data_IF_335373075859
#
_entry.id   IF_335373075859
#
_cell.length_a   1.000
_cell.length_b   1.000
_cell.length_c   1.000
_cell.angle_alpha   90.00
_cell.angle_beta   90.00
_cell.angle_gamma   90.00
#
_symmetry.space_group_name_H-M   'P 1'
#
loop_
_entity.id
_entity.type
_entity.pdbx_description
1 polymer ?
#
# COMPACT_ATOMS: atom_id res chain seq x y z
N UNK A 1 42.74 -22.85 8.66
CA UNK A 1 41.61 -23.66 7.60
C UNK A 1 40.23 -22.89 8.00
N UNK A 2 39.55 -22.40 8.09
CA UNK A 2 38.67 -21.67 8.73
C UNK A 2 37.33 -21.88 8.01
N UNK A 3 36.69 -22.86 7.80
CA UNK A 3 36.01 -24.00 6.97
C UNK A 3 34.68 -22.68 7.15
N UNK A 4 34.45 -21.64 7.00
CA UNK A 4 33.31 -20.91 7.37
C UNK A 4 31.86 -22.37 6.41
N UNK A 5 31.05 -22.11 7.85
CA UNK A 5 29.85 -23.13 7.64
C UNK A 5 28.58 -22.45 8.40
N UNK A 6 27.90 -21.48 7.96
CA UNK A 6 26.44 -21.24 7.66
C UNK A 6 26.04 -20.22 7.20
N UNK A 7 24.93 -20.46 6.28
CA UNK A 7 24.17 -20.97 5.43
C UNK A 7 23.41 -20.84 4.63
N UNK A 8 22.52 -21.52 4.08
CA UNK A 8 21.21 -21.15 2.84
C UNK A 8 20.58 -19.92 3.15
N UNK A 9 20.67 -19.26 4.18
CA UNK A 9 20.20 -17.73 4.65
C UNK A 9 20.09 -16.72 3.68
N UNK A 10 20.55 -17.44 2.76
CA UNK A 10 20.64 -15.83 1.69
C UNK A 10 19.43 -15.95 0.30
N UNK A 11 19.12 -17.30 -0.08
CA UNK A 11 17.96 -17.34 -0.31
C UNK A 11 16.68 -16.39 -0.12
N UNK A 12 16.86 -14.97 -0.56
CA UNK A 12 15.52 -14.07 -0.58
C UNK A 12 15.72 -12.69 -0.15
N UNK A 13 17.09 -12.77 -0.04
CA UNK A 13 17.64 -11.43 0.53
C UNK A 13 17.34 -10.34 -0.89
N UNK A 14 16.65 -8.85 -0.63
CA UNK A 14 16.23 -8.02 -2.09
C UNK A 14 17.70 -7.62 -2.82
N UNK A 15 18.58 -8.08 -3.01
CA UNK A 15 19.65 -7.96 -4.31
C UNK A 15 18.73 -7.43 -5.71
N UNK A 16 18.19 -6.64 -5.77
CA UNK A 16 17.23 -5.81 -7.11
C UNK A 16 18.32 -5.48 -8.48
N UNK A 17 17.23 -6.22 -9.58
CA UNK A 17 17.46 -5.65 -10.67
C UNK A 17 16.78 -5.28 -10.87
N UNK A 18 16.70 -3.65 -11.44
CA UNK A 18 15.88 -3.15 -12.36
C UNK A 18 15.18 -3.18 -13.46
N UNK A 19 14.03 -3.04 -13.02
CA UNK A 19 13.25 -3.43 -14.60
C UNK A 19 11.78 -2.40 -14.99
N UNK A 20 12.31 -1.65 -16.04
CA UNK A 20 11.84 -0.42 -17.32
C UNK A 20 10.46 -0.62 -17.74
N UNK A 21 9.22 -1.28 -17.21
CA UNK A 21 8.38 -1.82 -17.97
C UNK A 21 7.19 -2.16 -16.60
N UNK A 22 6.88 -1.35 -16.07
CA UNK A 22 5.99 -1.81 -14.75
C UNK A 22 4.56 -0.85 -15.15
N UNK A 23 3.57 -1.53 -14.94
CA UNK A 23 2.15 -1.42 -15.43
C UNK A 23 1.31 -0.81 -14.39
N UNK A 24 2.21 -0.17 -13.42
CA UNK A 24 1.88 0.81 -12.33
C UNK A 24 1.87 2.11 -12.22
N UNK A 25 0.58 2.98 -12.15
CA UNK A 25 1.07 4.11 -11.96
C UNK A 25 1.63 4.68 -11.10
N UNK A 26 2.91 5.55 -11.32
CA UNK A 26 3.56 6.51 -10.48
C UNK A 26 2.95 7.83 -10.46
N UNK A 27 2.05 7.97 -8.88
CA UNK A 27 1.78 8.85 -9.22
C UNK A 27 2.87 10.38 -8.54
N UNK A 28 2.85 11.22 -9.54
CA UNK A 28 3.85 12.58 -9.49
C UNK A 28 3.78 13.42 -8.49
N UNK A 29 3.08 13.36 -7.44
CA UNK A 29 3.42 14.24 -6.23
C UNK A 29 4.10 13.18 -5.20
N UNK A 30 5.15 12.29 -5.01
CA UNK A 30 5.67 11.17 -3.94
C UNK A 30 6.88 11.57 -4.28
N UNK A 31 7.89 12.40 -4.88
CA UNK A 31 8.90 12.95 -4.10
C UNK A 31 9.44 13.52 -2.72
N UNK A 32 8.95 13.30 -2.13
CA UNK A 32 9.25 13.85 -0.85
C UNK A 32 9.21 13.07 0.02
N UNK A 33 10.06 12.27 0.98
CA UNK A 33 10.40 11.48 2.10
C UNK A 33 10.28 11.44 3.77
N UNK A 34 9.00 10.94 3.80
CA UNK A 34 9.13 10.62 5.23
C UNK A 34 10.51 9.73 5.02
N UNK A 35 11.48 9.45 6.10
CA UNK A 35 11.58 9.86 7.94
C UNK A 35 12.83 10.77 7.85
N UNK A 36 13.11 12.15 7.77
CA UNK A 36 14.19 13.19 7.82
C UNK A 36 15.05 12.46 9.12
N UNK A 37 15.99 11.89 9.48
CA UNK A 37 17.37 12.10 10.16
C UNK A 37 17.26 11.39 11.32
N UNK A 38 16.79 9.75 11.45
CA UNK A 38 17.83 8.76 11.76
C UNK A 38 18.39 7.86 11.81
N UNK A 39 19.20 6.75 11.51
CA UNK A 39 19.94 5.64 11.55
C UNK A 39 19.39 5.28 12.35
N UNK A 40 17.71 4.43 12.01
CA UNK A 40 17.42 3.04 13.29
C UNK A 40 17.54 2.21 11.53
N UNK A 41 18.25 0.94 11.30
CA UNK A 41 18.08 0.15 10.88
C UNK A 41 16.51 -0.71 10.89
N UNK A 42 15.43 0.23 11.02
CA UNK A 42 14.81 -0.67 10.57
C UNK A 42 13.68 -0.31 9.07
N UNK A 43 14.08 -1.47 8.29
CA UNK A 43 13.91 -1.89 6.69
C UNK A 43 12.16 -1.42 7.22
N UNK A 44 11.57 -0.58 6.11
CA UNK A 44 10.64 -0.24 5.70
C UNK A 44 9.79 -1.05 5.41
N UNK A 45 8.65 -1.68 5.90
CA UNK A 45 7.99 -3.07 5.44
C UNK A 45 7.23 -2.96 4.12
N UNK A 46 7.06 -1.33 3.90
CA UNK A 46 6.13 -1.43 2.45
C UNK A 46 7.67 -1.61 1.30
N UNK A 47 9.08 -1.14 1.45
CA UNK A 47 10.23 -1.45 0.20
C UNK A 47 10.04 -3.78 0.69
N UNK A 48 9.81 -4.45 1.72
CA UNK A 48 9.57 -5.54 1.60
C UNK A 48 8.77 -6.18 0.89
N UNK A 49 7.27 -5.96 0.91
CA UNK A 49 6.23 -6.02 0.92
C UNK A 49 6.20 -5.92 -0.72
N UNK A 50 7.01 -4.82 -1.21
CA UNK A 50 7.27 -4.28 -2.73
C UNK A 50 6.84 -5.16 -3.66
N UNK A 51 7.84 -6.40 -3.20
CA UNK A 51 8.62 -7.62 -3.91
C UNK A 51 7.84 -8.94 -3.78
N UNK A 52 6.67 -9.30 -3.12
CA UNK A 52 5.91 -9.82 -2.86
C UNK A 52 5.10 -10.38 -3.84
N UNK A 53 4.57 -11.33 -4.47
CA UNK A 53 3.75 -11.47 -5.31
C UNK A 53 2.61 -12.56 -4.46
N UNK A 54 1.50 -12.80 -5.30
CA UNK A 54 0.33 -13.58 -4.26
C UNK A 54 0.97 -14.95 -4.21
N UNK A 55 1.66 -15.33 -5.12
CA UNK A 55 2.17 -16.81 -5.33
C UNK A 55 3.11 -17.01 -3.68
N UNK A 56 4.05 -15.73 -3.18
CA UNK A 56 4.49 -16.30 -2.25
C UNK A 56 3.82 -15.28 -0.91
N UNK A 57 2.33 -15.06 -0.80
CA UNK A 57 1.16 -14.87 0.21
C UNK A 57 0.30 -15.83 1.05
N UNK A 58 1.09 -16.61 1.73
CA UNK A 58 0.22 -17.72 2.54
C UNK A 58 -0.44 -16.64 3.62
N UNK A 59 -1.62 -17.08 4.07
CA UNK A 59 -2.10 -16.41 5.25
C UNK A 59 -1.35 -15.90 6.40
N UNK A 60 -0.31 -16.90 6.67
CA UNK A 60 0.60 -17.08 7.89
C UNK A 60 1.55 -15.93 7.79
N UNK A 61 1.95 -15.79 6.11
CA UNK A 61 3.56 -14.68 5.99
C UNK A 61 2.62 -13.49 6.11
N UNK A 62 1.10 -13.58 5.75
CA UNK A 62 0.69 -11.87 5.77
C UNK A 62 0.29 -11.35 7.19
N UNK A 63 0.11 -12.38 7.72
CA UNK A 63 -0.22 -11.88 9.31
C UNK A 63 1.20 -11.00 9.93
N UNK A 64 2.48 -12.36 9.81
CA UNK A 64 3.58 -11.61 10.19
C UNK A 64 4.11 -10.45 10.01
N UNK A 65 4.01 -10.21 8.60
CA UNK A 65 3.90 -9.17 7.85
C UNK A 65 3.13 -7.51 8.60
N UNK A 66 2.18 -8.16 8.79
CA UNK A 66 0.94 -7.15 9.48
C UNK A 66 1.40 -7.04 10.91
N UNK A 67 1.96 -7.83 11.83
CA UNK A 67 2.24 -7.97 12.79
C UNK A 67 3.40 -6.44 13.18
N UNK A 68 4.48 -7.25 11.78
CA UNK A 68 5.66 -6.21 12.17
C UNK A 68 5.66 -4.98 11.45
N UNK A 69 4.46 -4.82 10.72
CA UNK A 69 4.72 -3.06 10.46
C UNK A 69 3.47 -2.83 11.39
N UNK A 70 2.71 -3.07 12.12
CA UNK A 70 2.00 -2.60 13.66
C UNK A 70 3.03 -2.46 14.43
N UNK A 71 4.17 -2.85 14.97
CA UNK A 71 4.92 -2.97 15.27
C UNK A 71 5.60 -1.67 15.35
N UNK A 72 6.28 -1.22 14.31
CA UNK A 72 6.87 -0.32 13.44
C UNK A 72 6.20 1.21 13.42
N UNK A 73 4.59 1.16 13.16
CA UNK A 73 3.88 1.80 13.23
C UNK A 73 3.27 2.56 13.97
N UNK A 74 2.48 1.61 14.59
CA UNK A 74 1.66 1.94 16.09
C UNK A 74 2.45 2.94 17.40
N UNK A 75 1.96 4.01 17.55
CA UNK A 75 0.28 4.41 17.27
C UNK A 75 0.68 5.00 15.59
N UNK A 76 -0.32 4.97 14.77
CA UNK A 76 0.11 5.72 13.37
C UNK A 76 -0.01 7.13 13.84
N UNK A 77 0.98 7.40 13.08
CA UNK A 77 1.03 9.55 13.02
C UNK A 77 1.24 9.72 11.64
N UNK A 78 0.75 11.15 11.56
CA UNK A 78 0.56 11.92 10.57
C UNK A 78 1.88 11.51 9.37
N UNK A 79 3.08 11.95 9.99
CA UNK A 79 4.20 11.76 9.08
C UNK A 79 4.38 10.89 8.24
N UNK A 80 3.68 9.44 8.53
CA UNK A 80 3.69 8.18 8.12
C UNK A 80 2.70 7.78 7.07
N UNK A 81 1.97 8.60 7.30
CA UNK A 81 0.55 8.31 6.73
C UNK A 81 0.50 7.32 5.46
N UNK A 82 1.41 7.94 4.42
CA UNK A 82 1.79 7.77 2.77
C UNK A 82 2.42 6.22 2.79
N UNK A 83 3.81 6.32 3.69
CA UNK A 83 3.94 4.84 3.87
C UNK A 83 2.89 3.64 4.56
N UNK A 84 2.03 3.95 5.50
CA UNK A 84 0.95 3.42 6.12
C UNK A 84 0.08 3.16 5.30
N UNK A 85 -0.63 3.93 3.97
CA UNK A 85 -1.06 4.36 2.89
C UNK A 85 -0.97 2.56 2.23
N UNK A 86 0.69 2.76 1.58
CA UNK A 86 1.24 2.09 0.32
C UNK A 86 1.26 0.93 1.20
N UNK A 87 1.83 0.78 2.60
CA UNK A 87 1.33 -0.80 2.80
C UNK A 87 0.12 -1.86 2.51
N UNK A 88 -0.73 -0.51 3.08
CA UNK A 88 -2.19 -1.15 2.79
C UNK A 88 -2.31 -1.85 1.05
N UNK A 89 -1.94 -0.99 0.28
CA UNK A 89 -2.23 -1.07 -1.04
C UNK A 89 -1.77 -2.18 -1.27
N UNK A 90 0.07 -2.79 -1.06
CA UNK A 90 0.94 -3.97 -1.37
C UNK A 90 -0.10 -4.82 -0.78
N UNK A 91 -0.31 -4.83 0.36
CA UNK A 91 -1.14 -5.81 0.92
C UNK A 91 -2.73 -6.43 0.33
N UNK A 92 -3.33 -5.44 -0.36
CA UNK A 92 -4.45 -5.45 -1.16
C UNK A 92 -3.91 -6.40 -2.08
N UNK A 93 -2.71 -5.76 -3.11
CA UNK A 93 -2.51 -6.66 -4.21
C UNK A 93 -2.03 -8.30 -3.65
N UNK A 94 -1.50 -8.58 -3.34
CA UNK A 94 -1.31 -10.15 -2.48
C UNK A 94 -2.23 -10.08 -1.83
N UNK A 95 -3.88 -9.84 -1.93
CA UNK A 95 -5.23 -10.59 -2.05
C UNK A 95 -5.54 -10.80 -0.51
N UNK A 96 -4.58 -9.80 0.26
CA UNK A 96 -5.48 -9.70 1.78
C UNK A 96 -6.38 -8.87 1.57
N UNK A 97 -7.77 -8.55 2.55
CA UNK A 97 -8.49 -7.49 1.55
C UNK A 97 -9.07 -7.29 3.15
N UNK A 98 -9.19 -7.64 4.64
CA UNK A 98 -8.90 -7.32 6.18
C UNK A 98 -8.36 -6.48 6.28
N UNK A 99 -6.93 -6.53 6.61
CA UNK A 99 -6.08 -5.73 6.86
C UNK A 99 -5.75 -4.38 6.36
N UNK A 100 -6.05 -4.51 4.75
CA UNK A 100 -5.90 -2.84 4.29
C UNK A 100 -6.99 -2.43 4.07
N UNK A 101 -8.31 -2.46 4.66
CA UNK A 101 -9.68 -1.87 4.91
C UNK A 101 -9.26 -1.32 6.31
N UNK A 102 -9.04 -2.13 7.20
CA UNK A 102 -8.50 -1.29 8.78
C UNK A 102 -7.84 -0.67 8.30
N UNK A 103 -6.49 -0.80 8.12
CA UNK A 103 -5.07 0.18 8.27
C UNK A 103 -5.53 1.70 7.44
N UNK A 104 -6.51 1.40 6.23
CA UNK A 104 -6.63 2.43 5.22
C UNK A 104 -8.02 3.15 5.87
N UNK A 105 -8.71 2.80 6.81
CA UNK A 105 -9.90 3.31 7.53
C UNK A 105 -9.00 4.42 8.51
N UNK A 106 -7.96 3.95 9.13
CA UNK A 106 -7.37 4.70 10.20
C UNK A 106 -6.37 5.92 9.21
N UNK A 107 -6.27 5.74 8.23
CA UNK A 107 -5.95 6.72 7.16
C UNK A 107 -6.53 7.66 6.72
N UNK A 108 -7.58 7.39 6.69
CA UNK A 108 -8.47 8.79 6.44
C UNK A 108 -9.07 9.60 7.55
N UNK A 109 -9.08 8.58 8.86
CA UNK A 109 -9.22 9.39 9.98
C UNK A 109 -8.01 10.25 10.35
N UNK A 110 -6.92 9.87 10.42
CA UNK A 110 -5.82 10.66 10.69
C UNK A 110 -5.18 11.42 9.57
N UNK A 111 -5.35 11.46 8.39
CA UNK A 111 -5.36 12.69 7.04
C UNK A 111 -6.27 12.11 6.16
N UNK A 112 -7.76 13.12 6.30
CA UNK A 112 -8.79 12.96 5.34
C UNK A 112 -8.63 13.22 4.08
N UNK A 113 -7.47 14.11 3.74
CA UNK A 113 -7.19 14.59 2.28
C UNK A 113 -6.16 13.81 1.65
N UNK A 114 -5.77 12.76 2.20
CA UNK A 114 -4.84 11.38 1.41
C UNK A 114 -6.41 10.70 0.68
N UNK A 115 -6.19 11.82 -0.48
CA UNK A 115 -7.22 11.50 -1.64
C UNK A 115 -7.01 9.81 -2.18
N UNK A 116 -5.98 9.65 -2.05
CA UNK A 116 -5.31 7.91 -2.73
C UNK A 116 -6.24 7.08 -1.96
N UNK A 117 -6.15 7.12 -0.17
CA UNK A 117 -6.61 6.53 0.39
C UNK A 117 -7.76 5.78 0.17
N UNK A 118 -8.90 6.77 -0.74
CA UNK A 118 -9.71 6.42 -0.98
C UNK A 118 -10.01 5.64 -1.94
N UNK A 119 -9.70 5.72 -3.26
CA UNK A 119 -8.94 5.19 -4.23
C UNK A 119 -8.89 3.03 -3.56
N UNK A 120 -8.20 3.47 -3.16
CA UNK A 120 -7.33 2.26 -2.21
C UNK A 120 -8.82 1.50 -1.37
N UNK A 121 -9.50 1.69 -0.29
CA UNK A 121 -10.72 1.18 0.05
C UNK A 121 -11.34 1.08 -0.58
N UNK A 122 -12.17 1.89 -1.94
CA UNK A 122 -12.85 1.64 -3.11
C UNK A 122 -11.89 0.25 -3.89
N UNK A 123 -11.00 0.29 -4.28
CA UNK A 123 -10.06 -0.86 -4.83
C UNK A 123 -10.63 -2.12 -4.31
N UNK A 124 -10.61 -2.36 -2.80
CA UNK A 124 -10.63 -3.25 -1.51
C UNK A 124 -11.87 -4.20 -1.67
N UNK A 125 -13.31 -2.59 -1.71
CA UNK A 125 -14.28 -3.36 -1.31
C UNK A 125 -14.59 -3.67 -2.66
N UNK A 126 -14.51 -3.29 -3.85
CA UNK A 126 -14.70 -4.02 -4.62
C UNK A 126 -14.07 -5.79 -5.13
N UNK A 127 -13.02 -5.40 -4.76
CA UNK A 127 -12.62 -7.40 -4.55
C UNK A 127 -13.32 -7.99 -3.28
N UNK A 128 -13.76 -7.06 -2.55
CA UNK A 128 -14.79 -8.04 -1.47
C UNK A 128 -15.90 -8.29 -2.19
N UNK A 129 -16.09 -8.29 -3.02
CA UNK A 129 -17.58 -8.15 -3.91
C UNK A 129 -19.07 -6.84 -3.26
N UNK A 130 -18.19 -5.89 -2.56
CA UNK A 130 -19.27 -4.92 -2.32
C UNK A 130 -19.44 -3.74 -2.58
N UNK A 131 -19.58 -3.65 -4.07
CA UNK A 131 -19.79 -3.21 -5.54
C UNK A 131 -20.64 -1.46 -4.63
N UNK A 132 -21.39 -1.41 -3.48
CA UNK A 132 -22.05 -0.11 -3.10
C UNK A 132 -21.30 0.73 -2.26
N UNK A 133 -20.25 -0.48 -1.70
CA UNK A 133 -19.52 0.65 -0.39
C UNK A 133 -18.38 1.09 -2.10
N UNK A 134 -17.88 0.23 -2.79
CA UNK A 134 -16.77 0.43 -3.74
C UNK A 134 -17.49 1.58 -4.39
N UNK A 135 -18.62 1.97 -4.56
CA UNK A 135 -19.18 3.23 -5.60
C UNK A 135 -18.93 4.24 -4.88
N UNK A 136 -18.98 4.16 -3.36
CA UNK A 136 -19.21 5.47 -2.57
C UNK A 136 -17.92 5.93 -2.11
N UNK A 137 -16.74 5.06 -2.32
CA UNK A 137 -15.61 5.49 -2.10
C UNK A 137 -15.05 5.76 -3.18
N UNK A 138 -15.56 5.15 -4.35
CA UNK A 138 -15.02 5.86 -5.80
C UNK A 138 -15.86 7.09 -5.74
N UNK A 139 -16.59 7.70 -5.68
CA UNK A 139 -17.28 9.14 -5.93
C UNK A 139 -16.51 9.94 -4.90
N UNK A 140 -16.14 9.59 -3.52
CA UNK A 140 -15.64 10.37 -2.93
C UNK A 140 -14.04 10.88 -3.72
N UNK A 141 -13.22 9.93 -4.38
CA UNK A 141 -12.11 10.11 -4.48
C UNK A 141 -11.99 11.07 -6.06
N UNK A 142 -13.20 10.96 -6.64
CA UNK A 142 -13.61 11.39 -8.08
C UNK A 142 -13.76 12.61 -7.35
N UNK A 143 -14.54 12.92 -6.49
CA UNK A 143 -14.93 14.53 -6.27
C UNK A 143 -14.00 14.91 -5.52
N UNK A 144 -12.70 14.60 -5.02
CA UNK A 144 -11.47 15.23 -4.35
C UNK A 144 -10.60 15.85 -5.84
N UNK A 145 -10.51 14.33 -6.34
CA UNK A 145 -9.55 14.87 -7.75
C UNK A 145 -10.35 15.86 -8.99
N UNK A 146 -11.69 15.88 -8.83
CA UNK A 146 -12.53 17.28 -9.38
C UNK A 146 -12.11 18.46 -9.00
N UNK A 147 -12.09 18.46 -7.23
CA UNK A 147 -11.69 19.89 -7.37
C UNK A 147 -10.61 20.51 -7.21
N UNK A 148 -9.62 19.11 -6.92
CA UNK A 148 -8.01 19.59 -7.39
C UNK A 148 -7.36 20.20 -8.48
N UNK A 149 -8.40 19.95 -9.43
CA UNK A 149 -8.36 19.86 -11.11
C UNK A 149 -7.39 19.06 -11.73
N UNK A 150 -7.54 17.93 -11.11
CA UNK A 150 -7.16 16.46 -11.34
C UNK A 150 -7.90 16.01 -11.87
N UNK A 151 -9.43 15.94 -12.59
CA UNK A 151 -9.95 14.45 -13.46
C UNK A 151 -9.45 13.81 -14.43
N UNK A 152 -8.02 14.62 -15.68
CA UNK A 152 -7.18 13.68 -16.34
C UNK A 152 -6.58 12.48 -16.03
N UNK A 153 -6.28 12.96 -14.28
CA UNK A 153 -5.49 11.43 -13.68
C UNK A 153 -6.43 10.46 -12.73
N UNK A 154 -7.75 10.76 -12.89
CA UNK A 154 -9.09 9.82 -12.84
C UNK A 154 -8.74 8.22 -13.34
N UNK A 155 -8.09 7.19 -12.66
CA UNK A 155 -8.42 5.86 -13.63
C UNK A 155 -9.95 5.71 -14.16
N UNK A 156 -9.87 4.91 -15.28
CA UNK A 156 -11.11 4.86 -16.17
C UNK A 156 -12.09 3.64 -15.17
N UNK A 157 -11.18 3.03 -14.96
CA UNK A 157 -12.36 1.93 -13.66
C UNK A 157 -12.58 2.51 -13.21
N UNK A 158 -12.58 3.62 -12.14
CA UNK A 158 -13.13 5.19 -11.27
C UNK A 158 -14.60 5.16 -12.05
N UNK A 159 -14.27 6.12 -13.20
CA UNK A 159 -15.24 5.96 -13.94
C UNK A 159 -16.42 5.29 -14.21
N UNK A 160 -15.91 3.69 -14.74
CA UNK A 160 -16.75 2.39 -15.01
C UNK A 160 -17.90 2.35 -13.32
N UNK A 161 -17.12 2.36 -12.40
CA UNK A 161 -17.95 2.14 -11.43
C UNK A 161 -18.95 3.24 -11.04
N UNK A 162 -18.44 4.03 -10.81
CA UNK A 162 -19.38 5.58 -10.75
C UNK A 162 -20.92 5.62 -11.28
N UNK A 163 -20.74 5.20 -12.82
CA UNK A 163 -21.56 5.74 -13.69
C UNK A 163 -22.78 3.98 -13.71
N UNK A 164 -22.10 2.88 -13.05
CA UNK A 164 -22.99 1.64 -13.22
C UNK A 164 -24.10 2.22 -11.98
#
# INVERSE_FOLDING_TARGET
MIIDVIPTMVSGLCGGQWKPNSSTPIWNHDVGGGRAGVDSIIFPPVECIKGYTKEDASKENIKEIVDNFKCVYTPYNKQDIRDINDFAFYLYKLGAFKPPLEILQDVIKLDPKRTVAYLNIADVYLALGNVQQAKKYYSVYYENMKRDGLLNKVPFRVLKQIKK
#
